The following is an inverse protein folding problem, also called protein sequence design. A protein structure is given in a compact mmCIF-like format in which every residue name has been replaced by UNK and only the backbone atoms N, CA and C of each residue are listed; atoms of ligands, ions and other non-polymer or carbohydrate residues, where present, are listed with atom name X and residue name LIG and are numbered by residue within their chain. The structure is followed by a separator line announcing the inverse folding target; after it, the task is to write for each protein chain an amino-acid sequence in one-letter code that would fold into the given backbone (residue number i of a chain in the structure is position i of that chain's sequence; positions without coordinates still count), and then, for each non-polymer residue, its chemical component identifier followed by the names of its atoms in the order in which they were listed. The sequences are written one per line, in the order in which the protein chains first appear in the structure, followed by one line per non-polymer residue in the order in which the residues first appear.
data_IF_178429748676
#
_entry.id   IF_178429748676
#
_cell.length_a   1.000
_cell.length_b   1.000
_cell.length_c   1.000
_cell.angle_alpha   90.00
_cell.angle_beta   90.00
_cell.angle_gamma   90.00
#
_symmetry.space_group_name_H-M   'P 1'
#
loop_
_entity.id
_entity.type
_entity.pdbx_description
1 polymer ?
#
# COMPACT_ATOMS: atom_id res chain seq x y z
N UNK A 1 -16.73 29.53 13.37
CA UNK A 1 -15.46 27.86 13.23
C UNK A 1 -16.46 26.97 12.55
N UNK A 2 -14.92 26.36 11.26
CA UNK A 2 -15.89 25.47 9.93
C UNK A 2 -16.43 24.08 11.04
N UNK A 3 -17.82 24.08 10.26
CA UNK A 3 -18.26 23.00 10.94
C UNK A 3 -18.09 21.58 9.90
N UNK A 4 -16.83 21.24 9.49
CA UNK A 4 -16.06 20.75 8.57
C UNK A 4 -15.62 19.80 9.36
N UNK A 5 -15.17 18.42 8.86
CA UNK A 5 -14.30 17.63 9.27
C UNK A 5 -13.16 17.25 8.26
N UNK A 6 -11.67 17.46 8.65
CA UNK A 6 -10.61 17.03 7.71
C UNK A 6 -10.81 15.50 7.45
N UNK A 7 -10.47 14.91 5.98
CA UNK A 7 -9.80 13.73 6.09
C UNK A 7 -8.31 13.52 5.87
N UNK A 8 -7.08 13.49 6.58
CA UNK A 8 -6.32 13.12 6.46
C UNK A 8 -5.72 11.92 5.78
N UNK A 9 -5.62 12.21 4.69
CA UNK A 9 -5.61 10.60 3.74
C UNK A 9 -3.47 10.73 3.66
N UNK A 10 -3.21 9.78 4.58
CA UNK A 10 -1.73 8.91 4.57
C UNK A 10 -1.37 8.21 3.26
N UNK A 11 -0.28 8.33 3.10
CA UNK A 11 0.61 7.79 2.38
C UNK A 11 1.93 8.15 2.57
N UNK A 12 2.66 6.65 1.80
CA UNK A 12 4.06 7.18 2.45
C UNK A 12 4.84 8.18 1.73
N UNK A 13 4.45 8.25 0.69
CA UNK A 13 4.88 9.73 -0.59
C UNK A 13 6.42 9.17 -1.23
N UNK A 14 6.78 9.84 -2.25
CA UNK A 14 7.71 9.70 -3.16
C UNK A 14 8.21 10.79 -4.11
N UNK A 15 9.83 10.93 -4.35
CA UNK A 15 10.46 11.94 -4.93
C UNK A 15 9.83 12.09 -6.20
N UNK A 16 9.04 13.71 -6.70
CA UNK A 16 8.22 14.24 -7.76
C UNK A 16 9.89 14.35 -9.02
N UNK A 17 10.81 14.60 -8.43
CA UNK A 17 11.55 15.07 -9.72
C UNK A 17 13.32 14.22 -9.22
N UNK A 18 14.12 13.58 -9.88
CA UNK A 18 15.73 12.92 -9.38
C UNK A 18 16.21 13.87 -8.56
N UNK A 19 16.56 15.08 -8.74
CA UNK A 19 16.84 15.79 -7.29
C UNK A 19 15.96 15.70 -5.61
N UNK A 20 14.94 15.26 -5.96
CA UNK A 20 14.01 14.70 -4.86
C UNK A 20 14.74 13.53 -4.17
N UNK A 21 14.90 12.86 -5.07
CA UNK A 21 15.62 11.78 -4.48
C UNK A 21 16.42 11.34 -3.43
N UNK A 22 17.60 12.58 -3.96
CA UNK A 22 18.76 12.28 -2.45
C UNK A 22 17.53 12.97 -0.90
N UNK A 23 17.18 13.57 -1.07
CA UNK A 23 16.75 14.09 0.10
C UNK A 23 15.51 13.49 0.73
N UNK A 24 14.63 12.84 -0.04
CA UNK A 24 13.95 11.69 0.08
C UNK A 24 14.55 10.09 0.62
N UNK A 25 15.08 9.64 0.49
CA UNK A 25 16.21 8.68 0.99
C UNK A 25 16.90 8.77 2.02
N UNK A 26 17.16 10.32 2.18
CA UNK A 26 17.80 10.14 3.08
C UNK A 26 16.94 10.78 4.22
N UNK A 27 15.59 11.50 4.47
CA UNK A 27 14.35 11.33 5.46
C UNK A 27 13.79 9.63 5.52
N UNK A 28 13.93 8.86 4.38
CA UNK A 28 13.40 7.60 5.27
C UNK A 28 14.62 6.60 5.62
N UNK A 29 15.92 7.20 5.99
CA UNK A 29 16.93 7.03 6.79
C UNK A 29 17.32 7.72 8.21
N UNK A 30 16.10 8.37 8.61
CA UNK A 30 16.07 9.42 9.36
C UNK A 30 17.22 10.28 9.93
N UNK A 31 17.13 11.26 8.98
CA UNK A 31 18.38 12.10 8.41
C UNK A 31 19.68 11.29 8.31
N UNK A 32 20.05 10.33 7.92
CA UNK A 32 21.37 9.69 7.34
C UNK A 32 21.42 9.68 6.16
N UNK A 33 22.30 10.40 5.67
CA UNK A 33 22.32 10.33 3.98
C UNK A 33 22.77 9.11 3.64
N UNK A 34 22.29 8.75 2.41
CA UNK A 34 22.43 7.34 2.05
C UNK A 34 24.46 7.12 1.40
N UNK A 35 24.82 6.32 1.48
CA UNK A 35 25.94 6.22 0.41
C UNK A 35 26.18 6.20 -0.87
N UNK A 36 27.14 6.44 -1.49
CA UNK A 36 27.35 6.74 -3.00
C UNK A 36 26.56 5.10 -3.93
N UNK A 37 26.51 4.28 -3.55
CA UNK A 37 26.70 3.03 -4.00
C UNK A 37 24.82 3.15 -3.88
N UNK A 38 24.04 3.33 -2.66
CA UNK A 38 22.97 3.27 -2.07
C UNK A 38 22.16 3.89 -2.88
N UNK A 39 22.77 5.28 -2.73
CA UNK A 39 22.03 6.58 -3.98
C UNK A 39 21.91 5.76 -5.30
N UNK A 40 23.22 5.35 -6.00
CA UNK A 40 23.12 4.99 -6.92
C UNK A 40 22.06 4.01 -7.83
N UNK A 41 21.94 2.86 -6.44
CA UNK A 41 21.25 1.89 -6.68
C UNK A 41 19.68 2.15 -6.62
N UNK A 42 19.15 2.99 -6.04
CA UNK A 42 17.87 3.63 -6.10
C UNK A 42 17.88 3.98 -6.87
N UNK A 43 18.44 4.99 -8.02
CA UNK A 43 18.19 5.72 -8.95
C UNK A 43 18.24 4.92 -10.02
N UNK A 44 18.99 3.95 -10.22
CA UNK A 44 19.06 2.84 -11.57
C UNK A 44 17.66 1.95 -11.27
N UNK A 45 16.21 1.68 -9.97
CA UNK A 45 15.70 1.06 -9.84
C UNK A 45 14.35 2.01 -10.56
N UNK A 46 14.44 3.32 -10.23
CA UNK A 46 13.79 4.64 -10.68
C UNK A 46 14.02 4.17 -12.39
N UNK A 47 15.19 4.48 -12.60
CA UNK A 47 15.55 4.67 -13.96
C UNK A 47 14.90 3.68 -15.27
N UNK A 48 14.70 2.49 -14.38
CA UNK A 48 14.56 1.00 -14.84
C UNK A 48 13.07 0.71 -15.02
N UNK A 49 12.43 1.96 -13.96
CA UNK A 49 10.96 2.06 -14.65
C UNK A 49 10.16 3.24 -15.19
N UNK A 50 11.40 3.78 -15.73
CA UNK A 50 11.17 4.90 -17.01
C UNK A 50 11.36 6.21 -15.79
N UNK A 51 11.73 6.39 -14.82
CA UNK A 51 12.23 7.53 -14.27
C UNK A 51 11.40 7.86 -12.66
N UNK A 52 10.60 8.65 -12.96
CA UNK A 52 9.57 9.28 -11.37
C UNK A 52 8.91 8.02 -11.29
N UNK A 53 8.72 7.31 -9.84
CA UNK A 53 7.67 6.87 -9.59
C UNK A 53 6.10 7.37 -9.78
N UNK A 54 4.98 6.57 -10.08
CA UNK A 54 3.82 6.98 -10.65
C UNK A 54 3.20 7.83 -9.29
N UNK A 55 3.73 6.89 -8.00
CA UNK A 55 2.98 6.97 -6.86
C UNK A 55 2.58 8.29 -6.64
N UNK A 56 3.31 9.72 -6.88
CA UNK A 56 2.35 10.95 -6.32
C UNK A 56 1.24 11.68 -7.14
N UNK A 57 1.54 11.42 -8.23
CA UNK A 57 0.00 10.98 -9.71
C UNK A 57 -1.16 10.10 -8.70
N UNK A 58 -0.64 9.14 -8.53
CA UNK A 58 -1.62 7.87 -8.24
C UNK A 58 -2.49 8.72 -7.03
N UNK A 59 -1.87 8.56 -5.70
CA UNK A 59 -1.94 9.80 -4.46
C UNK A 59 -2.64 10.79 -4.35
N UNK A 60 -2.56 11.63 -5.70
CA UNK A 60 -3.54 12.70 -5.87
C UNK A 60 -4.50 12.71 -6.29
N UNK A 61 -4.76 11.34 -7.32
CA UNK A 61 -5.71 10.84 -7.89
C UNK A 61 -6.35 10.20 -6.80
N UNK A 62 -6.15 9.88 -6.09
CA UNK A 62 -6.79 8.48 -4.96
C UNK A 62 -7.19 9.93 -3.98
N UNK A 63 -6.80 10.83 -3.46
CA UNK A 63 -7.58 12.38 -2.94
C UNK A 63 -8.63 12.91 -3.85
N UNK A 64 -8.59 12.85 -4.96
CA UNK A 64 -9.72 13.89 -5.96
C UNK A 64 -10.77 12.71 -5.87
N UNK A 65 -10.90 11.21 -6.09
CA UNK A 65 -11.28 10.50 -6.51
C UNK A 65 -12.16 10.15 -4.40
N UNK A 66 -11.69 9.95 -3.63
CA UNK A 66 -12.33 9.77 -2.36
C UNK A 66 -13.07 11.28 -1.53
N UNK A 67 -12.65 12.36 -2.25
CA UNK A 67 -13.00 13.93 -2.12
C UNK A 67 -14.41 13.84 -3.01
N UNK A 68 -14.34 13.63 -4.35
CA UNK A 68 -15.92 13.00 -5.25
C UNK A 68 -16.82 12.35 -4.59
N UNK A 69 -16.23 11.46 -3.99
CA UNK A 69 -17.02 9.93 -3.06
C UNK A 69 -17.47 10.89 -2.09
N UNK A 70 -16.86 11.26 -1.23
CA UNK A 70 -17.65 12.38 -0.22
C UNK A 70 -18.41 13.37 -0.28
N UNK A 71 -18.24 14.24 -1.67
CA UNK A 71 -18.97 15.28 -1.64
C UNK A 71 -20.36 15.03 -2.23
N UNK A 72 -20.12 13.94 -2.92
CA UNK A 72 -21.49 12.95 -3.45
C UNK A 72 -22.65 12.48 -2.12
N UNK A 73 -22.46 11.96 -0.95
CA UNK A 73 -22.92 11.29 -0.18
C UNK A 73 -23.51 12.58 1.14
N UNK A 74 -22.14 13.76 1.35
CA UNK A 74 -22.32 14.34 2.56
C UNK A 74 -21.53 15.63 1.65
N UNK A 75 -22.39 16.50 0.79
CA UNK A 75 -21.83 17.55 0.31
C UNK A 75 -21.62 18.77 1.46
N UNK A 76 -20.41 19.04 1.13
CA UNK A 76 -19.78 20.51 2.03
C UNK A 76 -18.91 19.69 3.44
N UNK A 77 -19.43 18.55 3.78
CA UNK A 77 -18.75 17.97 5.42
C UNK A 77 -17.41 18.34 5.51
N UNK A 78 -16.86 17.14 4.42
CA UNK A 78 -15.38 17.01 4.60
C UNK A 78 -14.80 17.70 3.34
N UNK A 79 -13.34 17.68 3.82
CA UNK A 79 -12.22 18.04 3.14
C UNK A 79 -10.54 16.61 3.04
N UNK A 80 -11.04 16.66 1.67
CA UNK A 80 -9.54 15.74 1.68
C UNK A 80 -8.58 16.27 1.93
N UNK A 81 -7.38 15.98 2.72
CA UNK A 81 -6.16 16.77 2.27
C UNK A 81 -4.92 15.43 2.59
N UNK A 82 -3.56 15.63 2.17
CA UNK A 82 -2.87 14.82 1.86
C UNK A 82 -1.88 14.78 2.87
N UNK A 83 -1.57 13.63 3.80
CA UNK A 83 -0.18 14.20 4.43
C UNK A 83 0.62 12.70 4.33
N UNK A 84 1.81 13.27 3.71
CA UNK A 84 2.91 12.12 3.59
C UNK A 84 3.90 12.16 4.53
N UNK A 85 4.44 10.65 4.37
CA UNK A 85 5.57 10.24 5.59
C UNK A 85 6.61 10.79 5.07
N UNK A 86 7.42 10.67 4.38
CA UNK A 86 8.83 10.68 3.87
C UNK A 86 8.68 12.13 2.36
N UNK A 87 7.55 12.75 2.24
CA UNK A 87 7.15 14.22 1.52
C UNK A 87 6.60 14.77 1.36
N UNK A 88 6.79 16.08 1.01
CA UNK A 88 6.00 16.93 0.96
C UNK A 88 4.10 16.86 0.63
N UNK A 89 3.35 17.07 0.95
CA UNK A 89 3.27 17.80 2.36
C UNK A 89 3.68 16.80 3.05
N UNK A 90 4.42 17.20 4.67
CA UNK A 90 4.24 16.04 5.62
C UNK A 90 3.02 15.98 6.16
N UNK A 91 2.64 14.89 7.10
CA UNK A 91 2.09 14.72 7.99
C UNK A 91 1.66 15.76 8.77
N UNK A 92 2.60 16.38 9.50
CA UNK A 92 2.27 17.42 10.81
C UNK A 92 2.32 19.08 9.89
N UNK A 93 3.04 19.27 8.81
CA UNK A 93 2.68 20.14 7.43
C UNK A 93 1.33 20.52 7.46
N UNK A 94 0.55 19.64 7.14
CA UNK A 94 -0.70 19.17 6.89
C UNK A 94 -1.72 19.53 7.99
N UNK A 95 -1.53 18.70 9.47
CA UNK A 95 -2.30 18.83 10.10
C UNK A 95 -1.92 20.52 10.45
N UNK A 96 -1.36 21.30 10.83
CA UNK A 96 -1.04 22.46 10.96
C UNK A 96 -1.99 23.34 10.01
N UNK A 97 -1.86 23.07 8.85
CA UNK A 97 -2.82 23.41 7.68
C UNK A 97 -4.17 23.01 8.00
N UNK A 98 -4.50 22.19 8.53
CA UNK A 98 -5.99 21.77 8.84
C UNK A 98 -6.45 22.90 9.95
N UNK A 99 -5.18 23.07 11.15
CA UNK A 99 -5.67 24.00 12.12
C UNK A 99 -5.82 25.29 11.75
N UNK A 100 -4.96 25.69 10.92
CA UNK A 100 -5.19 27.22 10.21
C UNK A 100 -6.48 27.46 9.78
N UNK A 101 -6.74 26.28 9.18
CA UNK A 101 -8.53 26.21 8.67
C UNK A 101 -9.22 26.49 9.41
N UNK A 102 -9.19 26.69 10.96
CA UNK A 102 -9.70 26.16 12.33
C UNK A 102 -11.17 24.93 12.09
N UNK A 103 -10.62 23.80 11.41
CA UNK A 103 -11.02 22.71 11.34
C UNK A 103 -11.03 21.92 13.38
N UNK A 104 -11.13 21.21 13.80
CA UNK A 104 -11.25 20.49 14.93
C UNK A 104 -11.38 19.12 15.19
N UNK A 105 -11.56 18.43 14.09
CA UNK A 105 -11.86 17.04 13.65
C UNK A 105 -11.04 16.63 12.80
N UNK A 106 -10.20 15.32 12.77
CA UNK A 106 -9.59 14.77 11.74
C UNK A 106 -10.28 13.08 11.82
N UNK A 107 -10.58 12.79 10.53
CA UNK A 107 -10.59 11.41 10.38
C UNK A 107 -8.94 11.00 9.79
N UNK A 108 -8.55 10.36 9.84
CA UNK A 108 -7.10 9.72 9.83
C UNK A 108 -7.15 8.23 8.89
N UNK A 109 -6.91 8.48 7.91
CA UNK A 109 -7.10 6.99 6.64
C UNK A 109 -5.52 6.65 6.38
N UNK A 110 -5.10 5.52 5.81
CA UNK A 110 -3.93 5.67 5.43
C UNK A 110 -4.09 4.54 4.00
N UNK A 111 -3.36 5.10 2.97
CA UNK A 111 -3.32 4.44 2.21
C UNK A 111 -2.75 2.83 1.76
N UNK A 112 -3.11 2.32 2.73
CA UNK A 112 -2.88 0.36 3.01
C UNK A 112 -3.62 0.42 3.62
N UNK A 113 -4.20 -0.90 3.04
CA UNK A 113 -5.56 -1.77 4.06
C UNK A 113 -4.90 -2.75 5.30
N UNK A 114 -3.64 -3.06 5.78
CA UNK A 114 -3.35 -3.76 6.39
C UNK A 114 -2.64 -3.30 7.80
N UNK A 115 -3.21 -3.38 8.70
CA UNK A 115 -2.65 -2.60 9.87
C UNK A 115 -1.43 -3.71 10.39
N UNK A 116 -0.35 -2.45 10.46
CA UNK A 116 0.58 -2.90 11.21
C UNK A 116 1.35 -1.71 12.35
N UNK A 117 1.32 -2.10 13.03
CA UNK A 117 1.61 -0.87 14.32
C UNK A 117 3.30 -0.34 13.97
N UNK A 118 4.04 -1.26 13.08
CA UNK A 118 4.92 -0.37 12.20
C UNK A 118 4.55 0.43 10.91
N UNK A 119 3.65 0.68 10.60
CA UNK A 119 3.23 1.19 9.91
C UNK A 119 2.23 2.16 10.15
N UNK A 120 1.06 1.56 9.81
CA UNK A 120 -0.25 2.13 9.99
C UNK A 120 -0.47 3.02 11.62
N UNK A 121 0.21 2.62 12.33
CA UNK A 121 0.27 3.01 13.65
C UNK A 121 0.76 4.10 13.93
N UNK A 122 2.52 4.22 13.13
CA UNK A 122 3.29 5.18 13.13
C UNK A 122 2.27 6.59 12.67
N UNK A 123 1.55 6.37 11.31
CA UNK A 123 0.80 7.56 10.53
C UNK A 123 -0.02 7.91 11.50
N UNK A 124 -0.92 7.10 12.28
CA UNK A 124 -2.20 7.40 12.91
C UNK A 124 -1.52 7.93 14.08
N UNK A 125 -0.46 7.91 15.12
CA UNK A 125 0.68 8.03 15.78
C UNK A 125 1.20 9.77 15.64
N UNK A 126 1.57 9.83 14.88
CA UNK A 126 2.25 11.50 13.85
C UNK A 126 1.38 12.00 13.78
N UNK A 127 0.07 11.86 13.16
CA UNK A 127 -1.15 12.55 12.79
C UNK A 127 -1.84 12.90 14.50
N UNK A 128 -1.74 12.29 15.26
CA UNK A 128 -2.09 12.51 17.00
C UNK A 128 -1.22 13.48 17.82
N UNK A 129 -0.15 13.27 17.49
CA UNK A 129 0.75 14.10 17.96
C UNK A 129 1.00 15.51 17.79
N UNK A 130 0.53 15.20 15.81
CA UNK A 130 0.92 17.13 15.33
C UNK A 130 -0.53 17.85 16.07
N UNK A 131 -1.96 17.15 16.58
CA UNK A 131 -2.82 17.57 16.35
C UNK A 131 -3.32 18.12 17.86
N UNK A 132 -2.46 17.53 18.90
CA UNK A 132 -2.08 17.88 20.24
C UNK A 132 -2.65 19.34 20.64
N UNK A 133 -1.59 19.66 20.29
CA UNK A 133 -1.22 21.44 20.40
C UNK A 133 -1.77 22.22 19.75
N UNK A 134 -3.19 21.97 18.96
CA UNK A 134 -4.02 22.38 18.40
C UNK A 134 -5.51 22.10 19.10
N UNK A 135 -5.19 21.25 19.71
CA UNK A 135 -6.98 20.86 20.18
C UNK A 135 -7.68 20.23 19.32
N UNK A 136 -6.90 19.55 18.13
CA UNK A 136 -7.87 19.12 17.47
C UNK A 136 -8.04 17.54 17.77
N UNK A 137 -9.17 16.81 17.16
CA UNK A 137 -9.62 15.63 17.89
C UNK A 137 -9.19 14.62 16.15
N UNK A 138 -8.51 13.54 16.63
CA UNK A 138 -8.00 12.12 15.42
C UNK A 138 -8.34 11.21 15.62
N UNK A 139 -9.64 10.70 14.57
CA UNK A 139 -9.80 8.99 14.50
C UNK A 139 -9.25 8.47 13.26
N UNK A 140 -8.37 7.25 14.01
CA UNK A 140 -7.96 6.41 12.89
C UNK A 140 -8.62 5.51 12.10
N UNK A 141 -8.78 5.07 10.77
CA UNK A 141 -9.45 4.00 10.50
C UNK A 141 -7.87 3.22 9.95
N UNK A 142 -7.89 1.81 11.05
CA UNK A 142 -6.73 1.52 11.20
C UNK A 142 -6.95 0.35 10.13
N UNK A 143 -7.83 -0.26 9.99
CA UNK A 143 -7.77 -1.42 8.97
C UNK A 143 -8.77 -1.14 8.04
N UNK A 144 -8.90 -1.56 6.60
CA UNK A 144 -9.60 -1.74 5.47
C UNK A 144 -9.27 -3.37 4.74
N UNK A 145 -8.50 -3.67 5.51
CA UNK A 145 -8.02 -4.78 4.79
C UNK A 145 -8.93 -5.93 4.28
N UNK A 146 -10.31 -6.22 4.95
CA UNK A 146 -11.71 -6.86 4.22
C UNK A 146 -12.69 -6.29 4.04
N UNK A 147 -12.57 -4.91 3.47
CA UNK A 147 -13.36 -3.96 2.67
C UNK A 147 -13.90 -4.46 1.64
N UNK A 148 -15.22 -5.02 1.44
CA UNK A 148 -15.93 -5.98 0.38
C UNK A 148 -15.40 -5.09 -1.03
N UNK A 149 -15.70 -4.01 -1.19
CA UNK A 149 -15.31 -3.33 -2.45
C UNK A 149 -13.79 -3.42 -3.08
N UNK A 150 -13.00 -4.17 -1.85
CA UNK A 150 -11.52 -3.67 -2.13
C UNK A 150 -11.14 -5.49 -2.70
N UNK A 151 -11.96 -6.43 -1.84
CA UNK A 151 -12.11 -7.63 -1.87
C UNK A 151 -12.85 -8.22 -3.59
N UNK A 152 -13.84 -7.55 -3.95
CA UNK A 152 -14.62 -7.34 -5.14
C UNK A 152 -13.41 -6.92 -6.17
N UNK A 153 -12.90 -5.68 -5.82
CA UNK A 153 -12.26 -5.44 -7.40
C UNK A 153 -10.74 -6.34 -7.29
N UNK A 154 -10.12 -6.76 -6.49
CA UNK A 154 -9.15 -7.79 -6.47
C UNK A 154 -9.49 -9.54 -7.16
N UNK A 155 -10.54 -9.35 -6.51
CA UNK A 155 -11.34 -11.13 -7.02
C UNK A 155 -11.44 -11.05 -8.49
N UNK A 156 -12.27 -9.53 -9.03
CA UNK A 156 -12.89 -9.54 -10.84
C UNK A 156 -11.38 -9.35 -10.92
N UNK A 157 -10.41 -8.40 -11.18
CA UNK A 157 -9.54 -8.44 -11.87
C UNK A 157 -8.64 -9.87 -12.14
N UNK A 158 -8.51 -10.47 -10.60
CA UNK A 158 -7.63 -11.84 -10.43
C UNK A 158 -8.29 -13.10 -11.24
N UNK A 159 -9.88 -12.91 -11.43
CA UNK A 159 -10.60 -14.16 -12.66
C UNK A 159 -10.52 -13.87 -13.60
N UNK A 160 -10.26 -12.47 -13.78
CA UNK A 160 -10.27 -11.83 -15.71
C UNK A 160 -8.79 -12.97 -15.79
N UNK A 161 -7.20 -12.05 -15.25
CA UNK A 161 -6.09 -12.88 -15.33
C UNK A 161 -5.73 -14.34 -15.63
N UNK A 162 -6.88 -14.55 -14.54
CA UNK A 162 -6.61 -16.18 -14.30
C UNK A 162 -6.95 -16.92 -16.04
N UNK A 163 -7.99 -16.37 -16.42
CA UNK A 163 -8.50 -16.92 -17.54
C UNK A 163 -7.70 -16.79 -18.22
N UNK A 164 -6.91 -15.94 -18.89
CA UNK A 164 -5.80 -15.72 -19.51
C UNK A 164 -5.04 -16.72 -19.90
N UNK A 165 -4.14 -17.28 -18.67
CA UNK A 165 -2.96 -17.94 -17.96
C UNK A 165 -3.56 -19.24 -18.13
N UNK A 166 -2.39 -20.13 -17.97
CA UNK A 166 -2.35 -21.61 -18.56
C UNK A 166 -3.15 -22.27 -17.23
N UNK A 167 -3.87 -23.06 -16.88
CA UNK A 167 -4.91 -23.87 -15.75
C UNK A 167 -4.13 -24.05 -14.93
N UNK A 168 -3.07 -24.49 -14.85
CA UNK A 168 -1.67 -24.79 -13.60
C UNK A 168 -1.20 -23.53 -13.27
N UNK A 169 -2.24 -21.99 -12.98
CA UNK A 169 -1.22 -20.84 -12.31
C UNK A 169 -1.71 -20.92 -10.98
N UNK A 170 -0.47 -20.59 -10.42
CA UNK A 170 -0.45 -20.42 -8.56
C UNK A 170 -0.77 -18.56 -8.64
N UNK A 171 -1.41 -18.51 -7.63
CA UNK A 171 -1.88 -17.31 -7.10
C UNK A 171 -0.87 -17.24 -5.56
N UNK A 172 -0.20 -16.13 -5.95
CA UNK A 172 0.57 -15.06 -4.95
C UNK A 172 -0.10 -13.89 -4.53
N UNK A 173 -0.73 -14.09 -3.24
CA UNK A 173 -0.78 -12.85 -2.32
C UNK A 173 0.23 -12.36 -1.68
N UNK A 174 0.74 -11.16 -2.03
CA UNK A 174 1.94 -10.43 -1.69
C UNK A 174 1.34 -9.09 -1.36
N UNK A 175 2.64 -8.53 -0.41
CA UNK A 175 2.42 -7.57 1.04
C UNK A 175 4.05 -6.92 1.28
N UNK A 176 4.51 -5.78 1.49
CA UNK A 176 6.00 -5.43 1.71
C UNK A 176 6.22 -6.14 2.90
N UNK A 177 7.59 -7.06 2.71
CA UNK A 177 8.15 -7.39 4.28
C UNK A 177 8.07 -6.30 5.34
N UNK A 178 8.09 -7.05 6.65
CA UNK A 178 8.61 -6.17 7.86
C UNK A 178 9.74 -7.08 8.83
N UNK A 179 10.38 -6.10 9.55
CA UNK A 179 11.36 -6.97 10.17
C UNK A 179 10.73 -7.80 11.26
N UNK A 180 11.08 -9.40 11.50
CA UNK A 180 10.36 -10.61 12.12
C UNK A 180 10.19 -9.88 13.61
N UNK A 181 11.04 -9.00 14.00
CA UNK A 181 10.38 -8.66 15.69
C UNK A 181 9.39 -8.18 15.92
N UNK A 182 9.02 -7.30 14.77
CA UNK A 182 7.73 -6.88 14.86
C UNK A 182 6.55 -7.54 14.46
N UNK A 183 6.74 -8.55 14.00
CA UNK A 183 5.57 -9.77 14.10
C UNK A 183 5.92 -10.81 15.48
N UNK A 184 6.96 -11.17 15.64
CA UNK A 184 7.20 -11.93 16.91
C UNK A 184 6.65 -10.72 18.00
N UNK A 185 6.63 -9.86 18.34
CA UNK A 185 6.26 -8.85 19.05
C UNK A 185 4.40 -8.52 18.99
N UNK A 186 3.65 -9.69 18.36
CA UNK A 186 2.45 -9.94 18.47
C UNK A 186 1.40 -9.21 17.10
N UNK A 187 2.26 -7.98 16.23
CA UNK A 187 1.64 -7.25 15.11
C UNK A 187 0.62 -8.29 14.18
N UNK A 188 -0.46 -7.51 14.17
CA UNK A 188 -1.70 -8.41 13.39
C UNK A 188 -1.30 -8.45 11.83
N UNK A 189 -0.26 -7.82 10.89
CA UNK A 189 -0.11 -7.65 9.79
C UNK A 189 -0.57 -8.50 9.03
N UNK A 190 0.49 -9.96 8.98
CA UNK A 190 0.21 -11.49 8.14
C UNK A 190 -1.12 -11.98 8.45
N UNK A 191 -2.01 -11.61 9.69
CA UNK A 191 -3.36 -12.21 9.45
C UNK A 191 -4.14 -11.15 9.12
N UNK A 192 -3.68 -10.29 9.03
CA UNK A 192 -4.76 -8.86 7.77
C UNK A 192 -4.35 -9.16 6.66
N UNK A 193 -3.63 -9.65 6.21
CA UNK A 193 -2.73 -9.94 4.58
C UNK A 193 -3.53 -11.46 4.45
N UNK A 194 -3.68 -12.57 5.31
CA UNK A 194 -4.15 -13.29 5.35
C UNK A 194 -5.82 -13.62 5.08
N UNK A 195 -6.14 -12.48 5.94
CA UNK A 195 -7.98 -12.41 5.73
C UNK A 195 -8.01 -11.80 4.27
N UNK A 196 -7.45 -11.08 3.56
CA UNK A 196 -7.56 -10.55 2.55
C UNK A 196 -7.41 -11.37 1.33
N UNK A 197 -6.27 -12.38 1.22
CA UNK A 197 -5.82 -13.17 0.66
C UNK A 197 -7.12 -14.53 0.67
N UNK A 198 -7.63 -14.71 1.82
CA UNK A 198 -8.62 -15.38 1.83
C UNK A 198 -9.97 -15.14 1.44
N UNK A 199 -10.32 -13.53 1.89
CA UNK A 199 -11.65 -13.43 1.29
C UNK A 199 -11.99 -13.61 -0.17
N UNK A 200 -10.81 -12.83 -0.66
CA UNK A 200 -10.31 -13.19 -2.33
C UNK A 200 -10.78 -14.63 -2.57
N UNK A 201 -9.68 -15.43 -2.67
CA UNK A 201 -9.58 -16.89 -3.10
C UNK A 201 -10.72 -17.65 -2.42
N UNK A 202 -11.45 -17.49 -1.71
CA UNK A 202 -13.15 -17.89 -1.72
C UNK A 202 -14.30 -17.47 -2.31
N UNK A 203 -13.93 -16.18 -2.91
CA UNK A 203 -14.85 -15.73 -3.52
C UNK A 203 -14.51 -16.65 -5.49
N UNK A 204 -13.43 -16.66 -5.46
CA UNK A 204 -12.60 -17.64 -6.85
C UNK A 204 -12.63 -18.75 -6.89
N UNK A 205 -13.21 -19.76 -5.27
CA UNK A 205 -13.21 -21.27 -5.40
C UNK A 205 -11.84 -21.83 -5.02
N UNK A 206 -10.81 -20.73 -4.86
CA UNK A 206 -9.00 -21.25 -5.10
C UNK A 206 -8.67 -22.21 -3.47
N UNK A 207 -8.16 -23.16 -3.47
CA UNK A 207 -7.46 -23.37 -2.59
C UNK A 207 -6.10 -22.98 -1.96
N UNK A 208 -6.25 -22.92 -0.48
CA UNK A 208 -4.76 -22.61 0.10
C UNK A 208 -4.31 -23.92 0.04
N UNK A 209 -2.54 -23.64 -0.69
CA UNK A 209 -1.62 -24.61 -0.65
C UNK A 209 -1.58 -25.03 -2.08
N UNK A 210 -2.59 -25.31 -2.82
CA UNK A 210 -2.73 -25.77 -4.04
C UNK A 210 -2.79 -24.82 -5.03
N UNK A 211 -3.52 -23.90 -5.07
CA UNK A 211 -3.94 -22.55 -5.71
C UNK A 211 -2.91 -21.52 -5.56
N UNK A 212 -2.87 -21.17 -4.01
CA UNK A 212 -2.59 -19.65 -3.80
C UNK A 212 -1.55 -19.58 -2.71
N UNK A 213 -0.82 -18.89 -2.12
CA UNK A 213 0.10 -19.08 -1.18
C UNK A 213 0.29 -17.07 -0.87
N UNK A 214 0.96 -17.01 0.19
CA UNK A 214 1.25 -15.76 0.57
C UNK A 214 2.55 -15.24 0.30
N UNK A 215 3.25 -14.74 0.03
CA UNK A 215 4.93 -14.24 -0.61
C UNK A 215 5.05 -12.77 -0.35
N UNK A 216 6.31 -12.78 0.08
CA UNK A 216 6.74 -11.03 0.75
C UNK A 216 7.22 -10.68 -0.12
N UNK A 217 7.47 -9.38 -0.14
CA UNK A 217 8.53 -8.46 -1.25
C UNK A 217 9.22 -7.28 -0.64
N UNK A 218 10.05 -6.51 -0.99
CA UNK A 218 10.74 -5.34 -0.85
C UNK A 218 11.51 -5.43 0.74
N UNK A 219 11.90 -6.63 1.07
CA UNK A 219 12.54 -6.70 2.14
C UNK A 219 13.46 -5.46 2.83
N UNK A 220 13.67 -5.01 3.67
CA UNK A 220 14.83 -3.84 3.86
C UNK A 220 16.27 -4.60 3.63
N UNK A 221 17.09 -3.79 3.17
CA UNK A 221 18.88 -4.33 2.94
C UNK A 221 19.10 -3.80 4.42
N UNK A 222 18.94 -4.44 5.48
CA UNK A 222 19.40 -4.34 7.12
C UNK A 222 19.97 -5.59 7.36
N UNK A 223 20.27 -5.91 8.73
CA UNK A 223 21.20 -7.20 9.13
C UNK A 223 20.22 -7.95 9.91
N UNK A 224 18.87 -7.66 10.20
CA UNK A 224 17.89 -8.24 10.81
C UNK A 224 17.30 -9.39 10.22
N UNK A 225 16.88 -10.28 10.34
CA UNK A 225 15.63 -10.86 9.87
C UNK A 225 14.60 -10.20 9.44
N UNK A 226 13.68 -10.29 8.12
CA UNK A 226 12.55 -9.98 7.33
C UNK A 226 11.89 -11.35 7.45
N UNK A 227 10.21 -11.14 7.45
CA UNK A 227 9.02 -11.75 7.10
C UNK A 227 9.21 -12.55 5.94
N UNK A 228 9.09 -14.00 5.68
CA UNK A 228 9.09 -14.75 4.35
C UNK A 228 8.01 -15.55 4.50
N UNK A 229 8.27 -16.12 3.44
CA UNK A 229 8.90 -16.55 2.24
C UNK A 229 9.43 -15.32 1.10
N UNK A 230 10.52 -15.12 1.16
CA UNK A 230 10.71 -13.77 -0.34
C UNK A 230 9.60 -14.42 -1.34
N UNK A 231 9.28 -13.22 -2.27
CA UNK A 231 8.36 -13.98 -3.65
C UNK A 231 9.06 -14.44 -4.49
N UNK A 232 10.73 -14.34 -4.60
CA UNK A 232 11.84 -14.61 -5.34
C UNK A 232 11.70 -16.28 -5.28
N UNK A 233 11.88 -16.45 -4.30
CA UNK A 233 12.47 -17.92 -3.49
C UNK A 233 11.22 -18.41 -3.50
N UNK A 234 10.44 -18.30 -3.66
CA UNK A 234 8.63 -18.71 -3.95
C UNK A 234 8.65 -19.52 -4.92
N UNK A 235 8.90 -18.63 -6.07
CA UNK A 235 9.19 -18.21 -7.88
C UNK A 235 10.00 -20.16 -7.76
N UNK A 236 11.02 -19.75 -7.22
CA UNK A 236 12.38 -20.74 -7.49
C UNK A 236 11.43 -22.27 -7.09
N UNK A 237 11.00 -22.13 -6.08
CA UNK A 237 10.52 -23.64 -5.40
C UNK A 237 8.84 -23.63 -6.49
N UNK A 238 8.17 -23.02 -7.12
CA UNK A 238 7.05 -23.40 -7.62
C UNK A 238 7.93 -24.17 -8.90
N UNK A 239 8.75 -23.63 -9.40
CA UNK A 239 9.43 -24.13 -10.55
C UNK A 239 10.40 -25.35 -10.34
N UNK A 240 10.96 -25.62 -9.37
CA UNK A 240 11.60 -26.28 -8.72
C UNK A 240 11.09 -27.68 -8.64
N UNK A 241 9.42 -27.49 -8.08
CA UNK A 241 9.18 -28.47 -8.06
C UNK A 241 8.01 -28.97 -8.75
N UNK A 242 7.64 -28.16 -10.09
CA UNK A 242 7.14 -28.27 -11.34
C UNK A 242 5.70 -27.89 -10.40
N UNK A 243 5.41 -26.83 -9.52
CA UNK A 243 3.63 -26.59 -9.34
C UNK A 243 2.87 -26.18 -10.13
N UNK A 244 3.70 -25.31 -10.56
CA UNK A 244 2.47 -24.83 -11.61
C UNK A 244 3.45 -24.29 -13.11
N UNK A 245 2.41 -23.29 -14.03
CA UNK A 245 2.91 -22.87 -15.62
C UNK A 245 3.18 -21.91 -15.65
N UNK A 246 2.59 -21.10 -14.37
CA UNK A 246 2.43 -19.66 -14.34
C UNK A 246 2.48 -19.25 -13.21
N UNK A 247 2.42 -18.13 -12.67
CA UNK A 247 2.31 -17.66 -11.71
C UNK A 247 1.29 -15.74 -11.72
N UNK A 248 0.42 -15.72 -10.72
CA UNK A 248 -0.39 -14.97 -10.98
C UNK A 248 -0.03 -13.70 -9.66
N UNK A 249 0.54 -12.85 -9.61
CA UNK A 249 1.09 -11.88 -8.28
C UNK A 249 -0.56 -10.91 -7.76
N UNK A 250 -1.02 -11.46 -6.93
CA UNK A 250 -1.94 -10.29 -6.35
C UNK A 250 -1.22 -9.25 -4.89
N UNK A 251 -0.57 -8.25 -5.80
CA UNK A 251 0.24 -7.03 -5.14
C UNK A 251 -0.95 -6.05 -3.76
N UNK A 252 -1.82 -7.32 -3.09
CA UNK A 252 -3.22 -6.73 -2.11
C UNK A 252 -2.60 -5.81 -1.08
N UNK A 253 -1.34 -5.66 -0.52
CA UNK A 253 -0.30 -5.03 0.35
C UNK A 253 -0.24 -3.39 0.02
N UNK A 254 -0.73 -3.69 -1.76
CA UNK A 254 -0.25 -1.84 -2.22
C UNK A 254 -1.13 -1.56 -2.69
N UNK A 255 -2.03 -0.57 -2.62
CA UNK A 255 -3.21 0.24 -3.08
C UNK A 255 -2.76 0.90 -4.42
N UNK A 256 -1.61 1.72 -4.40
CA UNK A 256 -1.44 2.19 -6.17
C UNK A 256 -0.16 1.50 -6.69
N UNK A 257 0.12 1.58 -7.92
CA UNK A 257 1.61 1.76 -8.92
C UNK A 257 2.37 2.89 -8.20
N UNK A 258 3.67 1.86 -8.02
CA UNK A 258 5.02 3.06 -7.36
C UNK A 258 6.05 2.25 -7.40
N UNK A 259 7.08 2.46 -7.11
CA UNK A 259 8.58 1.22 -7.51
C UNK A 259 8.72 0.38 -7.25
N UNK A 260 8.15 -0.61 -6.20
CA UNK A 260 8.28 -1.32 -5.45
C UNK A 260 7.26 -2.26 -6.00
N UNK A 261 6.18 -2.03 -7.09
CA UNK A 261 5.46 -2.38 -7.11
C UNK A 261 5.67 -3.04 -9.02
N UNK A 262 6.05 -1.48 -9.63
CA UNK A 262 6.99 -1.73 -11.09
C UNK A 262 8.27 -2.56 -10.98
N UNK A 263 9.08 -2.11 -10.01
CA UNK A 263 10.43 -2.32 -10.04
C UNK A 263 10.67 -4.50 -9.81
N UNK A 264 10.24 -4.27 -8.28
CA UNK A 264 10.25 -5.91 -7.67
C UNK A 264 9.64 -6.80 -8.29
N UNK A 265 8.23 -6.27 -8.65
CA UNK A 265 7.14 -7.31 -9.54
C UNK A 265 7.29 -7.67 -11.53
N UNK A 266 7.35 -6.07 -11.88
CA UNK A 266 7.08 -6.40 -13.17
C UNK A 266 8.53 -6.46 -13.71
N UNK A 267 9.61 -6.31 -12.98
CA UNK A 267 10.87 -6.34 -13.63
C UNK A 267 12.00 -7.38 -12.87
N UNK A 268 11.75 -7.63 -11.19
CA UNK A 268 12.37 -8.59 -10.49
C UNK A 268 11.92 -10.15 -10.80
N UNK A 269 10.49 -9.96 -10.23
CA UNK A 269 9.70 -11.50 -9.86
C UNK A 269 9.76 -12.00 -11.22
N UNK A 270 8.74 -11.08 -12.49
CA UNK A 270 8.86 -11.28 -13.47
C UNK A 270 10.04 -11.87 -14.63
N UNK A 271 11.09 -11.25 -14.42
CA UNK A 271 12.27 -11.82 -14.89
C UNK A 271 12.65 -13.31 -14.42
N UNK A 272 12.55 -13.37 -12.91
CA UNK A 272 12.82 -14.62 -12.20
C UNK A 272 11.85 -15.68 -13.00
N UNK A 273 10.65 -15.22 -12.91
CA UNK A 273 9.26 -16.56 -13.89
C UNK A 273 10.09 -16.99 -15.39
N UNK A 274 10.14 -15.82 -16.06
CA UNK A 274 11.23 -16.07 -17.33
C UNK A 274 11.96 -17.08 -17.06
N UNK A 275 12.87 -16.51 -16.25
CA UNK A 275 14.14 -17.55 -15.93
C UNK A 275 13.53 -19.14 -16.01
N UNK A 276 12.49 -19.53 -15.83
CA UNK A 276 11.94 -20.89 -15.35
C UNK A 276 11.30 -21.31 -15.93
N UNK A 277 10.93 -20.46 -17.32
CA UNK A 277 9.65 -20.89 -18.25
C UNK A 277 8.59 -20.35 -18.02
N UNK A 278 8.32 -19.83 -16.42
CA UNK A 278 6.96 -19.54 -16.08
C UNK A 278 6.50 -18.77 -16.80
N UNK A 279 5.09 -18.33 -17.05
CA UNK A 279 4.14 -17.30 -17.30
C UNK A 279 3.90 -16.53 -16.15
N UNK A 280 4.00 -14.86 -16.08
CA UNK A 280 3.99 -14.02 -15.04
C UNK A 280 2.60 -13.38 -15.56
N UNK A 281 2.33 -12.92 -14.95
CA UNK A 281 0.90 -11.95 -15.02
C UNK A 281 0.99 -11.25 -13.25
N UNK A 282 0.56 -9.94 -13.17
CA UNK A 282 -0.30 -9.30 -12.16
C UNK A 282 -1.52 -8.52 -12.00
N UNK A 283 -2.41 -9.27 -11.04
CA UNK A 283 -3.30 -7.82 -11.06
C UNK A 283 -3.39 -6.43 -10.71
N UNK A 284 -3.61 -5.24 -11.24
CA UNK A 284 -3.89 -4.27 -11.10
C UNK A 284 -3.83 -3.48 -9.74
N UNK A 285 -3.43 -2.36 -9.22
CA UNK A 285 -3.17 -2.06 -7.85
C UNK A 285 -4.79 -0.96 -8.16
N UNK A 286 -5.48 -1.00 -6.79
CA UNK A 286 -6.74 0.03 -6.36
C UNK A 286 -6.79 1.25 -7.25
N UNK A 287 -5.57 1.95 -7.11
CA UNK A 287 -5.47 3.21 -7.66
C UNK A 287 -6.38 3.91 -7.31
N UNK A 288 -7.11 4.51 -8.19
CA UNK A 288 -8.18 5.99 -7.49
C UNK A 288 -9.57 4.83 -8.06
N UNK A 289 -9.70 3.32 -7.84
CA UNK A 289 -11.14 2.83 -8.24
C UNK A 289 -12.27 3.50 -7.43
N UNK A 290 -13.44 3.90 -8.22
CA UNK A 290 -14.30 4.62 -7.50
C UNK A 290 -15.14 3.65 -7.00
N UNK A 291 -15.37 2.51 -7.15
CA UNK A 291 -16.03 1.50 -5.82
C UNK A 291 -15.74 1.07 -4.59
N UNK A 292 -14.01 1.72 -4.82
CA UNK A 292 -13.47 1.32 -3.28
C UNK A 292 -13.03 2.79 -2.86
N UNK A 293 -12.60 3.57 -3.73
CA UNK A 293 -13.41 5.22 -2.65
C UNK A 293 -14.19 5.43 -2.38
N UNK A 294 -15.33 5.28 -2.86
CA UNK A 294 -16.91 5.04 -2.51
C UNK A 294 -17.03 4.15 -1.11
N UNK A 295 -16.52 3.16 -0.90
CA UNK A 295 -16.52 2.21 0.31
C UNK A 295 -15.69 3.48 1.18
N UNK A 296 -14.24 3.45 1.05
CA UNK A 296 -13.53 3.95 1.96
C UNK A 296 -14.19 5.42 2.74
N UNK A 297 -14.93 6.31 1.36
CA UNK A 297 -15.59 7.34 2.08
C UNK A 297 -16.84 6.89 2.93
N UNK A 298 -17.57 6.17 2.81
CA UNK A 298 -18.46 5.40 3.49
C UNK A 298 -17.78 5.74 5.51
N UNK A 299 -16.83 4.44 5.21
CA UNK A 299 -15.77 4.16 6.62
C UNK A 299 -15.41 6.05 6.84
N UNK A 300 -15.22 6.72 6.23
CA UNK A 300 -14.71 7.91 7.05
C UNK A 300 -15.97 8.74 7.65
N UNK A 301 -17.31 8.61 7.21
CA UNK A 301 -18.71 9.04 7.37
C UNK A 301 -18.47 8.63 8.70
N UNK A 302 -18.88 7.25 8.66
CA UNK A 302 -18.90 6.94 10.15
C UNK A 302 -17.70 7.15 11.37
N UNK A 303 -16.81 6.77 11.14
CA UNK A 303 -15.53 7.45 11.54
C UNK A 303 -16.02 8.44 12.08
N UNK A 304 -16.34 9.85 11.35
CA UNK A 304 -16.84 10.63 11.82
C UNK A 304 -17.61 11.15 13.22
N UNK A 305 -18.71 9.84 13.27
CA UNK A 305 -19.91 10.27 13.90
C UNK A 305 -19.53 9.48 15.24
N UNK A 306 -17.91 8.63 15.40
CA UNK A 306 -17.86 7.94 16.47
C UNK A 306 -16.98 9.18 17.36
#
# INVERSE_FOLDING_TARGET
MSNKTAVLLMAYGTPRSPEEILPYYTDIRRGRPPTDEQLGDLKARYDAIGGISPLAARTEAQRDALQRALDNVAPDKFTVQLGLKHAHPMIEETVDDIARQGIKNIVAIVLAPHFSSYSIGQYVGRAQTAAEPHGISVVGINSWATEPAFIDFLATDMAARKAALPARTRVLFTAHSLPQRIIDGGDPYPHELHATATAVANKLGLVEGDDWAIAWQSAGRTPEPWIGPDILDVIDTIAANKQADAVLVSACGFVADHLEVLYDLDIEAKHRSDQHGLQFDRTTCVNDDAAVMAALAQRVIAAAQS
#
